data_IF_228157140873
#
_entry.id   IF_228157140873
#
_cell.length_a   1.000
_cell.length_b   1.000
_cell.length_c   1.000
_cell.angle_alpha   90.00
_cell.angle_beta   90.00
_cell.angle_gamma   90.00
#
_symmetry.space_group_name_H-M   'P 1'
#
loop_
_entity.id
_entity.type
_entity.pdbx_description
1 polymer ?
#
# COMPACT_ATOMS: atom_id res chain seq x y z
N UNK A 1 -22.90 13.41 3.10
CA UNK A 1 -22.73 12.63 1.87
C UNK A 1 -21.40 13.55 0.77
N UNK A 2 -20.84 14.65 0.89
CA UNK A 2 -19.76 14.96 0.81
C UNK A 2 -18.83 14.77 1.60
N UNK A 3 -18.40 14.77 2.83
CA UNK A 3 -17.54 14.40 3.74
C UNK A 3 -16.55 13.12 3.31
N UNK A 4 -17.24 11.76 3.36
CA UNK A 4 -16.51 10.99 2.87
C UNK A 4 -15.37 10.78 1.87
N UNK A 5 -16.39 11.30 0.15
CA UNK A 5 -15.59 11.49 -0.75
C UNK A 5 -13.89 12.54 -0.59
N UNK A 6 -14.13 13.33 0.02
CA UNK A 6 -13.41 14.40 0.88
C UNK A 6 -12.55 13.57 1.58
N UNK A 7 -12.75 12.28 2.63
CA UNK A 7 -12.06 11.87 3.10
C UNK A 7 -11.40 10.75 1.92
N UNK A 8 -11.87 9.97 1.75
CA UNK A 8 -11.15 9.12 0.34
C UNK A 8 -10.23 10.28 -0.49
N UNK A 9 -10.36 10.93 -1.04
CA UNK A 9 -9.69 11.60 -2.02
C UNK A 9 -8.09 11.80 -0.75
N UNK A 10 -8.22 12.41 0.59
CA UNK A 10 -7.17 13.04 0.93
C UNK A 10 -6.59 11.30 1.62
N UNK A 11 -7.21 10.61 1.50
CA UNK A 11 -6.09 9.10 1.55
C UNK A 11 -5.91 8.89 0.49
N UNK A 12 -6.47 9.29 -0.59
CA UNK A 12 -5.88 8.29 -1.65
C UNK A 12 -4.44 9.28 -2.06
N UNK A 13 -4.45 10.46 -1.88
CA UNK A 13 -3.68 11.73 -2.11
C UNK A 13 -2.32 11.55 -1.45
N UNK A 14 -2.90 11.20 -0.16
CA UNK A 14 -1.83 10.74 0.56
C UNK A 14 -0.53 9.61 0.44
N UNK A 15 -1.53 8.57 0.05
CA UNK A 15 -1.12 7.23 -0.95
C UNK A 15 -0.20 7.51 -1.62
N UNK A 16 -0.62 8.61 -2.71
CA UNK A 16 0.31 9.04 -3.80
C UNK A 16 1.59 9.47 -3.50
N UNK A 17 1.37 10.25 -2.45
CA UNK A 17 2.58 11.32 -1.79
C UNK A 17 4.00 9.98 -1.36
N UNK A 18 3.02 9.12 -0.57
CA UNK A 18 4.05 8.37 -0.08
C UNK A 18 4.44 7.21 -0.91
N UNK A 19 3.64 6.97 -1.89
CA UNK A 19 3.77 5.58 -2.97
C UNK A 19 5.25 6.68 -4.03
N UNK A 20 5.65 7.90 -4.25
CA UNK A 20 6.15 8.50 -5.26
C UNK A 20 7.67 9.13 -4.30
N UNK A 21 7.14 9.07 -3.28
CA UNK A 21 8.21 8.96 -2.27
C UNK A 21 8.68 7.77 -1.34
N UNK A 22 8.50 6.92 -1.40
CA UNK A 22 8.80 5.06 -1.13
C UNK A 22 10.60 5.68 -1.84
N UNK A 23 10.73 5.33 -2.60
CA UNK A 23 12.59 5.37 -2.88
C UNK A 23 13.27 6.24 -1.36
N UNK A 24 12.39 7.29 -1.45
CA UNK A 24 12.92 8.22 0.03
C UNK A 24 13.46 7.71 1.20
N UNK A 25 12.60 6.91 1.27
CA UNK A 25 12.38 6.02 2.69
C UNK A 25 13.91 5.17 2.54
N UNK A 26 13.64 4.20 1.48
CA UNK A 26 14.80 3.30 0.92
C UNK A 26 16.47 4.01 1.27
N UNK A 27 16.20 5.55 1.13
CA UNK A 27 17.56 5.94 0.95
C UNK A 27 17.64 6.49 2.18
N UNK A 28 16.80 6.92 3.14
CA UNK A 28 16.46 7.18 4.20
C UNK A 28 16.89 6.27 5.49
N UNK A 29 16.79 4.54 5.21
CA UNK A 29 16.89 3.55 5.31
C UNK A 29 18.44 3.82 6.01
N UNK A 30 19.01 3.88 4.93
CA UNK A 30 20.59 3.77 4.47
C UNK A 30 21.15 4.40 5.52
N UNK A 31 20.91 5.86 5.64
CA UNK A 31 21.21 6.91 6.62
C UNK A 31 20.88 6.50 7.67
N UNK A 32 19.88 5.98 8.46
CA UNK A 32 19.52 6.15 9.88
C UNK A 32 19.07 4.73 10.24
N UNK A 33 20.07 4.31 10.27
CA UNK A 33 20.19 2.35 10.44
C UNK A 33 19.71 2.22 12.13
N UNK A 34 19.55 2.65 12.99
CA UNK A 34 18.48 2.27 13.73
C UNK A 34 16.98 2.30 13.63
N UNK A 35 16.83 2.95 12.87
CA UNK A 35 14.91 2.61 12.23
C UNK A 35 15.05 2.19 10.94
N UNK A 36 16.29 1.36 10.07
CA UNK A 36 16.65 0.96 9.05
C UNK A 36 15.69 -0.19 8.61
N UNK A 37 15.39 -1.12 9.31
CA UNK A 37 13.62 -2.22 8.90
C UNK A 37 12.75 -1.51 8.71
N UNK A 38 11.77 -0.72 9.78
CA UNK A 38 10.36 0.39 9.70
C UNK A 38 10.79 1.12 7.80
N UNK A 39 11.92 2.06 8.45
CA UNK A 39 12.08 2.70 6.75
C UNK A 39 12.26 1.83 5.68
N UNK A 40 12.95 0.86 5.25
CA UNK A 40 13.05 -0.43 4.49
C UNK A 40 11.63 -0.34 3.71
N UNK A 41 10.86 -1.27 5.16
CA UNK A 41 9.49 -1.63 4.98
C UNK A 41 8.47 -0.30 4.19
N UNK A 42 8.66 0.92 4.54
CA UNK A 42 8.31 2.03 4.51
C UNK A 42 8.56 2.10 2.57
N UNK A 43 9.61 1.61 2.17
CA UNK A 43 10.43 2.03 0.87
C UNK A 43 10.23 0.88 0.04
N UNK A 44 9.33 -0.08 0.52
CA UNK A 44 8.81 -0.83 -0.85
C UNK A 44 7.67 -0.81 -0.93
N UNK A 45 7.50 -0.99 -2.39
CA UNK A 45 5.99 -0.38 -3.08
C UNK A 45 5.23 -1.15 -3.29
N UNK A 46 5.24 -3.18 -2.63
CA UNK A 46 4.86 -3.54 -2.40
C UNK A 46 4.08 -3.57 -0.97
N UNK A 47 4.98 -3.46 -0.16
CA UNK A 47 4.27 -3.02 1.52
C UNK A 47 3.48 -1.65 1.33
N UNK A 48 4.38 -0.46 0.63
CA UNK A 48 2.86 0.34 0.62
C UNK A 48 1.56 0.57 0.18
N UNK A 49 1.52 -0.59 -1.03
CA UNK A 49 0.29 -0.79 -1.42
C UNK A 49 -0.81 -1.48 -0.65
N UNK A 50 -0.32 -2.39 0.18
CA UNK A 50 -0.77 -3.29 1.35
C UNK A 50 -1.41 -2.06 2.02
N UNK A 51 -0.52 -1.84 2.88
CA UNK A 51 -0.35 -0.43 4.04
C UNK A 51 -1.54 0.34 3.60
N UNK A 52 -1.76 1.00 2.58
CA UNK A 52 -2.92 2.13 1.99
C UNK A 52 -3.84 1.26 1.86
N UNK A 53 -4.49 0.06 1.64
CA UNK A 53 -5.35 -1.12 1.54
C UNK A 53 -6.40 -0.91 2.83
N UNK A 54 -5.15 -1.32 3.95
CA UNK A 54 -5.47 -1.43 5.22
C UNK A 54 -6.40 -0.06 5.32
N UNK A 55 -5.59 1.04 5.47
CA UNK A 55 -5.67 2.14 5.65
C UNK A 55 -7.17 2.65 5.51
N UNK A 56 -7.56 2.28 4.13
CA UNK A 56 -8.40 2.66 3.53
C UNK A 56 -9.98 2.07 3.82
N UNK A 57 -9.67 0.34 3.92
CA UNK A 57 -10.91 -0.21 5.10
C UNK A 57 -10.76 -0.29 6.12
N UNK A 58 -10.13 0.27 7.26
CA UNK A 58 -10.33 0.46 8.46
C UNK A 58 -11.09 2.27 8.27
N UNK A 59 -10.93 2.77 7.66
CA UNK A 59 -11.13 4.31 7.46
C UNK A 59 -12.72 4.30 7.29
N UNK A 60 -12.90 3.11 6.20
CA UNK A 60 -14.42 2.77 5.83
C UNK A 60 -15.12 2.38 6.84
N UNK A 61 -14.42 1.20 7.59
CA UNK A 61 -15.07 0.57 8.57
C UNK A 61 -15.64 1.12 10.13
N UNK A 62 -14.89 2.71 9.77
CA UNK A 62 -14.98 3.62 11.02
C UNK A 62 -16.43 4.77 10.55
N UNK A 63 -16.08 4.68 9.44
CA UNK A 63 -17.27 6.01 8.84
C UNK A 63 -18.31 5.33 8.06
N UNK A 64 -18.41 4.18 7.86
CA UNK A 64 -19.86 3.36 7.18
C UNK A 64 -20.26 2.10 7.81
N UNK A 65 -19.31 1.74 8.34
CA UNK A 65 -19.37 0.64 9.40
C UNK A 65 -18.77 -0.71 8.46
N UNK A 66 -18.65 -1.90 9.34
CA UNK A 66 -18.65 -3.31 8.75
C UNK A 66 -18.86 -3.82 7.79
N UNK A 67 -20.10 -3.78 7.26
CA UNK A 67 -20.89 -4.74 6.76
C UNK A 67 -20.63 -3.66 5.26
N UNK A 68 -20.66 -2.43 5.22
CA UNK A 68 -20.68 -1.78 3.77
C UNK A 68 -19.16 -1.95 3.40
N UNK A 69 -17.95 -1.96 4.40
CA UNK A 69 -16.57 -2.20 4.29
C UNK A 69 -16.44 -3.45 3.63
N UNK A 70 -17.07 -4.45 4.09
CA UNK A 70 -16.90 -6.20 3.36
C UNK A 70 -17.66 -5.53 1.81
N UNK A 71 -18.92 -5.35 2.08
CA UNK A 71 -19.80 -5.26 0.67
C UNK A 71 -18.29 -4.39 0.00
N UNK A 72 -17.87 -3.30 -0.02
CA UNK A 72 -17.16 -2.46 -0.97
C UNK A 72 -15.99 -3.11 -1.25
N UNK A 73 -15.06 -4.21 -0.07
CA UNK A 73 -14.26 -5.17 -0.75
C UNK A 73 -14.37 -6.34 -1.56
N UNK A 74 -15.50 -6.73 -1.22
CA UNK A 74 -15.97 -7.98 -2.54
C UNK A 74 -16.72 -7.23 -3.49
N UNK A 75 -17.02 -6.21 -3.55
CA UNK A 75 -17.61 -5.47 -4.87
C UNK A 75 -16.21 -5.01 -6.40
N UNK A 76 -15.14 -5.75 -5.93
CA UNK A 76 -14.26 -4.68 -6.32
C UNK A 76 -13.27 -6.00 -7.35
N UNK A 77 -12.49 -5.79 -8.38
CA UNK A 77 -11.85 -6.62 -9.37
C UNK A 77 -10.70 -6.96 -8.98
N UNK A 78 -10.01 -7.33 -8.41
CA UNK A 78 -8.30 -7.56 -7.74
C UNK A 78 -7.51 -8.50 -8.90
N UNK A 79 -8.35 -8.83 -9.96
CA UNK A 79 -7.57 -9.80 -11.02
C UNK A 79 -6.10 -8.84 -11.75
N UNK A 80 -6.38 -7.81 -12.18
CA UNK A 80 -5.02 -6.73 -12.30
C UNK A 80 -4.05 -6.39 -11.23
N UNK A 81 -4.63 -6.20 -9.86
CA UNK A 81 -4.00 -5.31 -9.16
C UNK A 81 -3.13 -6.54 -8.37
N UNK A 82 -3.65 -8.30 -8.56
CA UNK A 82 -3.08 -9.05 -7.95
C UNK A 82 -1.83 -9.44 -8.54
N UNK A 83 -2.32 -9.68 -10.25
CA UNK A 83 -1.42 -9.77 -11.34
C UNK A 83 -0.43 -9.09 -11.26
N UNK A 84 -0.49 -7.91 -11.33
CA UNK A 84 0.91 -6.59 -11.04
C UNK A 84 1.51 -7.17 -9.41
N UNK A 85 0.97 -6.97 -8.68
CA UNK A 85 1.48 -7.34 -7.09
C UNK A 85 2.23 -8.47 -7.67
N UNK A 86 2.05 -9.62 -8.46
CA UNK A 86 2.53 -11.23 -8.08
C UNK A 86 3.67 -10.66 -8.98
N UNK A 87 3.88 -10.38 -10.19
CA UNK A 87 5.23 -9.52 -11.26
C UNK A 87 6.29 -9.12 -10.44
N UNK A 88 5.63 -7.84 -9.48
CA UNK A 88 6.87 -7.22 -8.99
C UNK A 88 7.26 -7.85 -7.65
N UNK A 89 6.61 -8.42 -7.18
CA UNK A 89 7.80 -9.60 -6.01
C UNK A 89 8.24 -10.62 -6.79
N UNK A 90 7.86 -11.30 -7.44
CA UNK A 90 8.67 -12.18 -8.63
C UNK A 90 10.00 -11.54 -9.12
N UNK A 91 9.50 -9.96 -9.79
CA UNK A 91 10.97 -9.07 -10.28
C UNK A 91 11.97 -8.74 -9.17
N UNK A 92 10.89 -8.25 -7.95
CA UNK A 92 12.18 -7.87 -6.79
C UNK A 92 13.19 -8.97 -6.48
N UNK A 93 12.73 -10.57 -6.71
CA UNK A 93 13.16 -11.33 -5.93
C UNK A 93 14.58 -11.73 -6.89
N UNK A 94 15.48 -12.70 -6.13
CA UNK A 94 16.97 -12.82 -6.99
C UNK A 94 16.52 -14.28 -7.95
N UNK A 95 16.96 -13.81 -9.24
CA UNK A 95 16.87 -15.21 -10.16
C UNK A 95 17.43 -16.32 -9.25
N UNK A 96 16.95 -17.41 -9.20
CA UNK A 96 17.41 -19.29 -8.86
C UNK A 96 17.95 -19.27 -10.15
N UNK A 97 19.66 -19.42 -10.15
CA UNK A 97 20.51 -19.18 -10.72
C UNK A 97 21.37 -20.79 -10.14
N UNK A 98 20.34 -21.53 -10.08
CA UNK A 98 21.34 -22.89 -9.64
C UNK A 98 20.53 -24.58 -11.19
N UNK A 99 21.95 -24.27 -11.50
CA UNK A 99 21.90 -25.40 -12.45
C UNK A 99 22.33 -26.69 -12.00
#
# INVERSE_FOLDING_TARGET
MYDINVIAAIIFALALIHTFTAKQFEVLAHRFPKHAGMLHLLGEVEVVFGLWAIVLIVFMTFLLGGDQAIDYVESRQYTEPVFVFVIMVIAASKPILEL
#
